data_IF_182151876523
#
_entry.id   IF_182151876523
#
_cell.length_a   1.000
_cell.length_b   1.000
_cell.length_c   1.000
_cell.angle_alpha   90.00
_cell.angle_beta   90.00
_cell.angle_gamma   90.00
#
_symmetry.space_group_name_H-M   'P 1'
#
loop_
_entity.id
_entity.type
_entity.pdbx_description
1 polymer ?
#
# COMPACT_ATOMS: atom_id res chain seq x y z
N UNK A 1 4.73 4.57 41.18
CA UNK A 1 6.11 4.23 41.00
C UNK A 1 6.84 3.89 41.48
N UNK A 2 6.64 3.91 42.72
CA UNK A 2 7.49 3.74 44.39
C UNK A 2 8.36 1.96 43.88
N UNK A 3 7.64 0.77 44.02
CA UNK A 3 7.83 -0.82 43.97
C UNK A 3 9.16 -0.57 42.95
N UNK A 4 8.83 0.01 41.57
CA UNK A 4 10.25 -0.06 40.75
C UNK A 4 11.28 0.93 40.73
N UNK A 5 11.31 1.52 41.81
CA UNK A 5 12.35 2.45 42.10
C UNK A 5 13.23 1.91 43.15
N UNK A 6 12.39 1.47 44.20
CA UNK A 6 12.64 1.46 45.85
C UNK A 6 12.86 -0.40 45.64
N UNK A 7 12.50 -1.34 44.93
CA UNK A 7 12.39 -2.48 45.63
C UNK A 7 14.03 -3.34 45.61
N UNK A 8 13.99 -4.19 45.95
CA UNK A 8 15.58 -4.71 45.52
C UNK A 8 15.20 -5.83 44.22
N UNK A 9 16.31 -5.88 43.74
CA UNK A 9 16.35 -6.57 42.61
C UNK A 9 15.54 -6.02 41.59
N UNK A 10 15.00 -4.94 41.24
CA UNK A 10 13.65 -4.23 40.33
C UNK A 10 14.66 -4.05 39.23
N UNK A 11 13.93 -4.75 38.00
CA UNK A 11 14.85 -4.72 36.50
C UNK A 11 14.76 -3.30 36.02
N UNK A 12 13.68 -1.85 36.71
CA UNK A 12 13.44 -1.01 36.04
C UNK A 12 14.47 -0.09 35.74
N UNK A 13 15.32 0.06 36.20
CA UNK A 13 16.25 1.21 35.77
C UNK A 13 17.36 0.46 34.20
N UNK A 14 17.71 -0.64 34.85
CA UNK A 14 18.27 -1.30 33.85
C UNK A 14 17.78 -1.70 32.62
N UNK A 15 16.07 -1.58 32.74
CA UNK A 15 14.98 -1.55 31.68
C UNK A 15 15.02 -0.05 30.67
N UNK A 16 14.92 1.04 31.79
CA UNK A 16 15.40 2.35 31.11
C UNK A 16 16.63 2.15 30.14
N UNK A 17 17.40 1.96 30.95
CA UNK A 17 18.62 1.75 30.37
C UNK A 17 18.68 1.73 28.64
N UNK A 18 18.43 0.12 28.90
CA UNK A 18 17.99 -0.78 27.65
C UNK A 18 17.17 -0.01 26.50
N UNK A 19 16.01 0.51 26.99
CA UNK A 19 15.04 1.44 26.59
C UNK A 19 16.10 2.54 25.31
N UNK A 20 16.33 3.01 26.19
CA UNK A 20 17.49 4.20 25.53
C UNK A 20 18.31 3.97 24.68
N UNK A 21 18.72 2.53 24.72
CA UNK A 21 19.67 2.12 23.98
C UNK A 21 18.82 1.68 22.85
N UNK A 22 17.68 1.29 23.00
CA UNK A 22 17.00 0.87 21.80
C UNK A 22 16.44 1.33 20.98
N UNK A 23 15.92 2.81 21.33
CA UNK A 23 14.96 3.78 20.85
C UNK A 23 15.71 5.13 20.35
N UNK A 24 17.02 4.87 19.98
CA UNK A 24 18.18 5.90 19.70
C UNK A 24 18.02 6.29 18.38
N UNK A 25 18.00 7.44 17.39
CA UNK A 25 18.19 7.78 16.29
C UNK A 25 19.56 8.00 15.95
N UNK A 26 20.06 7.29 14.88
CA UNK A 26 21.81 7.66 14.27
C UNK A 26 21.91 9.50 14.74
N UNK A 27 22.79 9.78 15.09
CA UNK A 27 23.00 11.60 14.78
C UNK A 27 21.70 12.07 15.88
N UNK A 28 21.01 11.90 16.68
CA UNK A 28 19.71 12.50 17.27
C UNK A 28 20.52 12.65 18.43
N UNK A 29 19.57 13.39 19.40
CA UNK A 29 19.49 13.57 20.89
C UNK A 29 18.15 12.76 21.43
N UNK A 30 18.79 12.73 22.64
CA UNK A 30 17.87 12.15 23.54
C UNK A 30 17.85 12.59 25.34
N UNK A 31 16.60 12.80 25.44
CA UNK A 31 16.33 13.74 27.02
C UNK A 31 15.66 12.52 27.86
N UNK A 32 16.42 12.20 28.79
CA UNK A 32 15.91 11.73 30.14
C UNK A 32 15.30 12.63 31.30
N UNK A 33 14.06 12.54 31.46
CA UNK A 33 13.18 13.39 32.70
C UNK A 33 12.26 12.31 33.23
N UNK A 34 12.35 12.79 34.18
CA UNK A 34 10.98 12.52 35.16
C UNK A 34 10.10 13.43 35.23
N UNK A 35 8.63 13.44 35.65
CA UNK A 35 7.24 13.79 35.67
C UNK A 35 6.66 13.64 37.17
N UNK A 36 6.04 14.81 37.65
CA UNK A 36 5.86 14.98 39.05
C UNK A 36 4.52 16.07 38.74
N UNK A 37 3.27 16.41 39.34
CA UNK A 37 2.77 17.49 39.15
C UNK A 37 3.17 18.95 39.81
N UNK A 38 2.99 19.77 38.56
CA UNK A 38 3.07 21.08 39.31
C UNK A 38 2.90 21.63 40.47
N UNK A 39 4.00 22.29 40.75
CA UNK A 39 4.00 23.21 42.48
C UNK A 39 3.43 22.24 43.50
N UNK A 40 3.49 20.92 43.49
CA UNK A 40 3.76 19.94 44.46
C UNK A 40 4.74 19.76 45.08
N UNK A 41 6.19 19.94 44.70
CA UNK A 41 7.70 19.73 44.76
C UNK A 41 8.56 20.61 44.39
N UNK A 42 8.65 21.30 46.14
CA UNK A 42 9.19 22.92 45.99
C UNK A 42 10.46 23.09 44.83
N UNK A 43 10.45 24.16 44.30
CA UNK A 43 11.46 24.62 43.02
C UNK A 43 11.90 23.50 41.98
N UNK A 44 10.81 22.98 41.82
CA UNK A 44 11.06 21.22 41.36
C UNK A 44 9.69 21.92 40.21
N UNK A 45 10.40 21.65 39.14
CA UNK A 45 9.37 22.15 37.42
C UNK A 45 9.25 20.90 37.07
N UNK A 46 8.39 20.80 36.72
CA UNK A 46 7.68 19.26 35.83
C UNK A 46 7.62 19.41 34.59
N UNK A 47 8.35 18.42 33.17
CA UNK A 47 9.20 17.30 33.28
C UNK A 47 10.59 17.87 33.83
N UNK A 48 11.30 17.06 35.21
CA UNK A 48 13.07 17.95 35.60
C UNK A 48 13.28 16.95 34.51
N UNK A 49 14.43 17.47 33.35
CA UNK A 49 15.15 16.96 32.49
C UNK A 49 16.26 16.78 33.49
N UNK A 50 16.94 15.04 33.59
CA UNK A 50 17.82 14.86 34.32
C UNK A 50 19.10 14.65 33.31
N UNK A 51 18.93 15.02 32.14
CA UNK A 51 19.80 14.63 31.10
C UNK A 51 19.40 15.37 29.23
N UNK A 52 19.97 15.88 28.89
CA UNK A 52 19.14 15.61 27.59
C UNK A 52 20.97 16.27 26.64
N UNK A 53 20.98 15.35 25.70
CA UNK A 53 22.30 15.57 24.05
C UNK A 53 22.07 14.34 23.46
N UNK A 54 23.62 13.49 23.11
CA UNK A 54 23.62 12.69 21.95
C UNK A 54 23.64 11.58 22.74
N UNK A 55 23.13 10.32 22.60
CA UNK A 55 23.23 9.26 23.18
C UNK A 55 24.21 8.95 23.43
N UNK A 56 25.02 8.55 25.01
CA UNK A 56 25.90 8.00 25.40
C UNK A 56 25.81 7.30 26.79
N UNK A 57 26.54 6.06 26.33
CA UNK A 57 25.89 4.94 27.29
C UNK A 57 26.32 5.48 28.98
N UNK A 58 27.17 6.01 29.13
CA UNK A 58 27.24 6.39 30.72
C UNK A 58 26.49 7.55 31.23
N UNK A 59 26.61 8.66 30.97
CA UNK A 59 25.75 9.73 30.59
C UNK A 59 24.03 9.64 31.04
N UNK A 60 23.77 8.04 30.19
CA UNK A 60 22.55 7.94 30.52
C UNK A 60 22.25 7.45 31.32
N UNK A 61 23.02 6.07 31.89
CA UNK A 61 23.03 5.00 33.28
C UNK A 61 23.30 6.41 34.71
N UNK A 62 23.53 7.66 34.33
CA UNK A 62 24.01 8.35 35.37
C UNK A 62 22.67 9.08 35.63
N UNK A 63 21.98 9.22 34.39
CA UNK A 63 20.60 10.05 34.62
C UNK A 63 19.22 8.58 34.79
N UNK A 64 19.76 7.93 34.67
CA UNK A 64 18.77 6.72 35.53
C UNK A 64 18.82 6.51 36.87
N UNK A 65 20.07 6.50 37.38
CA UNK A 65 20.21 6.76 38.24
C UNK A 65 19.91 7.50 39.08
N UNK A 66 20.00 9.07 39.00
CA UNK A 66 19.46 10.07 39.37
C UNK A 66 18.03 10.07 39.60
N UNK A 67 17.02 9.11 38.75
CA UNK A 67 15.24 9.48 39.14
C UNK A 67 15.15 9.07 40.24
N UNK A 68 14.02 10.22 41.20
CA UNK A 68 14.17 9.65 42.49
C UNK A 68 12.31 9.99 42.61
N UNK A 69 12.15 9.52 43.88
CA UNK A 69 11.00 9.30 44.48
C UNK A 69 10.42 10.91 44.84
N UNK A 70 10.03 12.03 43.92
CA UNK A 70 9.52 13.09 45.04
C UNK A 70 8.27 13.05 45.38
N UNK A 71 8.15 14.20 47.19
CA UNK A 71 7.40 14.37 47.87
C UNK A 71 6.81 15.47 48.10
N UNK A 72 5.21 15.50 48.24
CA UNK A 72 4.62 16.90 48.42
C UNK A 72 5.32 17.46 49.60
N UNK A 73 5.46 18.93 49.43
CA UNK A 73 5.96 19.97 50.70
C UNK A 73 5.36 19.42 51.88
N UNK A 74 6.15 19.78 53.00
CA UNK A 74 5.62 19.40 54.33
C UNK A 74 5.07 17.76 54.48
N UNK A 75 5.03 17.33 53.97
CA UNK A 75 4.65 15.90 53.88
C UNK A 75 5.16 14.93 53.72
N UNK A 76 4.45 13.35 54.19
CA UNK A 76 5.40 11.97 53.79
C UNK A 76 4.85 11.30 52.22
N UNK A 77 3.76 12.25 52.10
CA UNK A 77 2.96 11.50 50.66
C UNK A 77 3.25 11.97 49.31
N UNK A 78 3.97 10.92 48.85
CA UNK A 78 4.99 10.93 47.37
C UNK A 78 4.11 11.94 46.17
N UNK A 79 4.44 12.59 45.57
CA UNK A 79 3.56 14.04 44.95
C UNK A 79 2.86 12.84 43.39
N UNK A 80 1.94 13.44 43.14
CA UNK A 80 0.87 13.08 41.78
C UNK A 80 1.67 12.84 40.70
N UNK A 81 0.74 12.45 39.76
CA UNK A 81 1.35 12.33 38.53
C UNK A 81 0.61 12.97 37.64
N UNK A 82 0.67 13.85 37.15
CA UNK A 82 0.57 14.57 35.66
C UNK A 82 0.66 14.54 34.25
N UNK A 83 -0.08 13.46 33.52
CA UNK A 83 0.36 13.03 32.15
C UNK A 83 0.02 13.87 31.25
N UNK A 84 -1.00 15.18 31.28
CA UNK A 84 -0.68 16.48 30.77
C UNK A 84 0.31 17.10 30.41
N UNK A 85 0.73 17.53 31.87
CA UNK A 85 1.71 18.10 32.29
C UNK A 85 3.18 17.38 31.61
N UNK A 86 3.57 16.17 31.62
CA UNK A 86 4.30 15.35 31.22
C UNK A 86 4.44 15.63 30.05
N UNK A 87 3.34 15.24 29.30
CA UNK A 87 3.13 15.24 27.49
C UNK A 87 3.79 16.86 26.90
N UNK A 88 2.54 18.02 27.67
CA UNK A 88 3.11 19.09 27.13
C UNK A 88 4.69 19.70 27.80
N UNK A 89 4.99 19.28 28.79
CA UNK A 89 6.19 19.78 28.86
C UNK A 89 7.11 19.04 28.17
N UNK A 90 6.86 17.52 28.26
CA UNK A 90 7.86 16.80 27.17
C UNK A 90 7.85 17.39 25.61
N UNK A 91 7.02 17.91 25.21
CA UNK A 91 6.91 18.74 23.94
C UNK A 91 7.82 20.08 23.86
N UNK A 92 7.34 21.46 25.17
CA UNK A 92 7.59 22.14 24.90
C UNK A 92 9.34 22.16 25.53
N UNK A 93 9.88 21.48 26.59
CA UNK A 93 11.00 21.22 27.11
C UNK A 93 12.40 20.24 26.29
N UNK A 94 11.45 19.04 26.55
CA UNK A 94 12.25 17.91 25.98
C UNK A 94 12.55 17.98 24.53
N UNK A 95 11.14 18.56 23.84
CA UNK A 95 11.79 18.33 22.28
C UNK A 95 12.14 20.26 22.01
N UNK A 96 12.10 20.68 23.08
CA UNK A 96 11.96 22.19 22.23
C UNK A 96 10.88 22.64 21.50
N UNK A 97 9.65 22.32 21.49
CA UNK A 97 9.04 22.63 20.46
C UNK A 97 8.86 22.09 19.14
N UNK A 98 9.99 21.22 18.86
CA UNK A 98 10.56 20.58 17.58
C UNK A 98 9.64 19.20 17.50
N UNK A 99 9.19 18.83 16.26
CA UNK A 99 8.93 17.28 15.70
C UNK A 99 9.92 16.63 16.67
N UNK A 100 9.22 15.12 16.95
CA UNK A 100 10.37 14.27 17.84
C UNK A 100 9.44 12.83 18.70
N UNK A 101 9.84 12.36 19.26
CA UNK A 101 9.07 11.21 19.64
C UNK A 101 9.15 11.32 21.18
N UNK A 102 8.31 10.84 21.89
CA UNK A 102 7.93 10.97 23.38
C UNK A 102 8.01 9.41 23.75
N UNK A 103 9.06 9.03 24.75
CA UNK A 103 8.52 8.06 24.93
C UNK A 103 8.15 7.63 26.37
N UNK A 104 7.01 7.75 27.04
CA UNK A 104 6.18 8.02 28.19
C UNK A 104 6.01 6.34 28.82
N UNK A 105 7.19 6.37 30.41
CA UNK A 105 6.52 4.85 30.98
C UNK A 105 6.09 5.71 32.07
N UNK A 106 4.85 4.59 32.90
CA UNK A 106 3.98 5.20 33.76
C UNK A 106 3.78 3.67 34.10
N UNK A 107 3.00 3.84 35.46
CA UNK A 107 2.15 2.15 35.74
C UNK A 107 0.74 2.65 35.59
N UNK A 108 0.30 4.11 34.78
CA UNK A 108 -0.99 4.52 34.30
C UNK A 108 -1.88 4.50 36.02
N UNK A 109 -1.61 4.32 37.03
CA UNK A 109 -2.12 4.27 38.21
C UNK A 109 -2.06 5.58 38.59
N UNK A 110 -2.63 6.40 39.93
CA UNK A 110 -2.89 7.60 40.21
C UNK A 110 -2.79 7.42 41.90
N UNK A 111 -2.81 8.28 43.06
CA UNK A 111 -2.39 8.23 43.90
C UNK A 111 -4.11 7.90 44.79
N UNK A 112 -3.53 7.41 46.01
CA UNK A 112 -5.44 7.38 46.61
C UNK A 112 -5.58 8.62 46.97
N UNK A 113 -6.59 9.03 46.92
CA UNK A 113 -7.35 10.59 47.25
C UNK A 113 -6.42 11.72 46.82
N UNK A 114 -6.81 11.44 45.18
CA UNK A 114 -6.16 12.64 44.56
C UNK A 114 -7.38 13.62 44.04
N UNK A 115 -6.46 14.52 43.86
CA UNK A 115 -7.42 16.28 43.74
C UNK A 115 -8.06 15.89 42.35
N UNK A 116 -9.59 16.43 42.28
CA UNK A 116 -10.11 16.54 41.61
C UNK A 116 -9.19 17.23 39.81
N UNK A 117 -8.16 18.12 40.22
CA UNK A 117 -7.34 18.84 38.61
C UNK A 117 -6.44 17.49 38.14
N UNK A 118 -5.98 16.04 38.84
CA UNK A 118 -5.46 15.14 38.51
C UNK A 118 -6.03 14.48 37.64
N UNK A 119 -7.93 14.21 37.72
CA UNK A 119 -8.62 13.78 36.86
C UNK A 119 -8.70 14.30 35.78
N UNK A 120 -8.86 15.70 35.90
CA UNK A 120 -9.32 16.61 34.84
C UNK A 120 -7.80 16.33 33.48
N UNK A 121 -7.01 16.74 34.46
CA UNK A 121 -5.37 16.79 33.51
C UNK A 121 -5.57 15.17 33.07
N UNK A 122 -5.59 13.96 33.74
CA UNK A 122 -5.35 12.52 33.04
C UNK A 122 -6.73 12.73 31.59
N UNK A 123 -7.90 12.94 32.34
CA UNK A 123 -8.95 13.51 30.92
C UNK A 123 -8.18 13.98 29.26
N UNK A 124 -8.02 15.58 29.96
CA UNK A 124 -7.12 15.97 29.27
C UNK A 124 -5.79 15.70 28.44
N UNK A 125 -5.32 14.77 29.15
CA UNK A 125 -3.92 13.97 28.26
C UNK A 125 -4.22 12.71 26.99
N UNK A 126 -5.53 11.86 27.41
CA UNK A 126 -6.10 11.15 26.19
C UNK A 126 -6.71 11.65 25.47
N UNK A 127 -7.45 12.89 25.46
CA UNK A 127 -7.99 13.59 24.83
C UNK A 127 -6.91 14.47 23.78
N UNK A 128 -6.29 14.81 24.44
CA UNK A 128 -4.75 15.20 24.10
C UNK A 128 -3.95 13.68 22.99
N UNK A 129 -3.98 12.95 23.23
CA UNK A 129 -3.42 12.10 22.34
C UNK A 129 -4.70 11.32 21.00
N UNK A 130 -5.83 11.43 21.35
CA UNK A 130 -6.76 11.01 20.68
C UNK A 130 -7.24 12.40 19.45
N UNK A 131 -6.90 13.37 19.82
CA UNK A 131 -7.63 14.19 18.54
C UNK A 131 -6.67 15.15 18.15
N UNK A 132 -5.15 15.43 18.65
CA UNK A 132 -4.24 16.00 18.21
C UNK A 132 -3.89 15.74 16.61
N UNK A 133 -4.08 16.34 15.58
CA UNK A 133 -3.37 16.11 14.55
C UNK A 133 -1.77 15.98 14.39
N UNK A 134 -1.08 16.82 15.38
CA UNK A 134 0.10 16.69 15.69
C UNK A 134 0.52 15.28 16.13
N UNK A 135 -0.16 14.46 16.87
CA UNK A 135 0.11 13.17 17.33
C UNK A 135 -0.32 11.91 16.23
N UNK A 136 0.01 12.27 15.44
CA UNK A 136 0.07 10.89 13.95
C UNK A 136 0.25 9.63 14.49
N UNK A 137 0.82 9.04 15.46
CA UNK A 137 1.18 7.82 15.80
C UNK A 137 1.30 7.88 17.29
N UNK A 138 1.13 6.79 17.80
CA UNK A 138 0.75 5.65 19.52
C UNK A 138 1.30 4.62 19.02
N UNK A 139 1.72 4.15 19.86
CA UNK A 139 2.11 2.43 20.10
C UNK A 139 2.63 2.04 21.67
N UNK A 140 1.63 1.21 22.50
CA UNK A 140 2.35 0.85 23.47
C UNK A 140 2.59 -0.79 23.71
N UNK A 141 3.96 -0.67 25.08
CA UNK A 141 4.09 -1.75 25.19
C UNK A 141 3.89 -2.24 26.98
N UNK A 142 2.71 -2.82 27.27
CA UNK A 142 2.48 -3.22 28.67
C UNK A 142 3.57 -4.40 28.82
N UNK A 143 4.33 -3.70 30.03
CA UNK A 143 5.01 -4.71 31.08
C UNK A 143 4.73 -5.29 32.22
N UNK A 144 4.85 -6.00 32.38
CA UNK A 144 4.62 -7.07 33.43
C UNK A 144 6.35 -6.88 34.14
N UNK A 145 6.00 -6.83 35.19
CA UNK A 145 7.05 -6.21 36.52
C UNK A 145 6.55 -6.52 38.23
N UNK A 146 6.13 -7.37 38.23
CA UNK A 146 5.21 -7.51 40.07
C UNK A 146 6.38 -7.04 40.79
N UNK A 147 6.87 -6.77 41.46
CA UNK A 147 7.25 -5.64 42.95
C UNK A 147 6.16 -5.41 43.78
N UNK A 148 7.12 -5.61 45.21
CA UNK A 148 6.58 -5.06 46.57
C UNK A 148 7.24 -4.05 46.94
N UNK A 149 6.77 -2.74 46.75
CA UNK A 149 8.01 -2.33 47.62
C UNK A 149 7.58 -1.92 49.21
N UNK A 150 8.30 -1.10 49.79
CA UNK A 150 7.90 -0.35 51.28
C UNK A 150 5.99 0.18 51.45
N UNK A 151 5.87 0.22 50.83
CA UNK A 151 4.78 1.21 50.65
C UNK A 151 3.16 0.85 49.77
N UNK A 152 3.74 0.05 48.67
CA UNK A 152 2.95 0.03 47.28
C UNK A 152 3.08 -1.60 46.75
N UNK A 153 2.54 -1.81 45.87
CA UNK A 153 2.51 -3.12 45.45
C UNK A 153 2.62 -2.82 43.63
N UNK A 154 3.15 -3.35 42.70
CA UNK A 154 3.09 -2.82 41.40
C UNK A 154 2.97 -4.50 40.59
N UNK A 155 2.24 -4.13 39.79
CA UNK A 155 2.20 -5.71 38.89
C UNK A 155 3.30 -5.22 37.63
N UNK A 156 3.13 -3.85 36.98
CA UNK A 156 3.44 -3.89 35.79
C UNK A 156 3.47 -2.60 35.72
N UNK A 157 3.94 -1.75 34.15
CA UNK A 157 3.84 -0.47 33.92
C UNK A 157 3.35 -0.49 32.53
N UNK A 158 3.47 0.83 31.75
CA UNK A 158 3.46 0.38 30.20
C UNK A 158 4.17 1.33 29.74
N UNK A 159 4.86 1.65 28.61
CA UNK A 159 5.73 2.10 27.71
C UNK A 159 4.82 2.56 26.39
N UNK A 160 4.59 3.85 26.52
CA UNK A 160 3.97 4.61 25.40
C UNK A 160 5.11 5.44 24.15
N UNK A 161 5.11 5.17 23.34
CA UNK A 161 5.92 5.90 21.84
C UNK A 161 4.87 6.76 21.64
N UNK A 162 4.89 7.95 21.42
CA UNK A 162 4.19 8.80 21.02
C UNK A 162 5.24 9.56 19.67
N UNK A 163 4.69 9.37 18.49
CA UNK A 163 5.40 10.39 17.34
C UNK A 163 4.29 12.03 17.62
N UNK A 164 5.07 13.01 17.81
CA UNK A 164 4.71 14.34 17.90
C UNK A 164 5.68 15.16 16.58
N UNK A 165 4.70 15.88 15.28
CA UNK A 165 4.83 16.29 14.71
C UNK A 165 5.04 15.91 13.11
N UNK A 166 4.95 16.65 12.12
CA UNK A 166 5.22 15.48 10.77
C UNK A 166 6.62 14.60 11.18
N UNK A 167 7.45 15.39 11.62
CA UNK A 167 8.94 14.63 11.98
C UNK A 167 9.02 13.35 13.01
N UNK A 168 7.71 13.88 13.57
CA UNK A 168 7.74 12.33 14.69
C UNK A 168 7.19 10.82 14.29
N UNK A 169 6.72 10.92 13.45
CA UNK A 169 6.15 9.56 12.93
C UNK A 169 6.99 8.82 12.24
N UNK A 170 7.98 8.79 11.88
CA UNK A 170 8.85 8.61 10.83
C UNK A 170 10.25 7.54 11.72
N UNK A 171 10.74 8.42 13.16
CA UNK A 171 11.62 8.09 13.39
C UNK A 171 11.11 6.86 14.68
N UNK A 172 9.50 7.36 15.15
CA UNK A 172 8.68 6.40 15.77
C UNK A 172 8.75 4.69 15.09
N UNK A 173 8.24 5.12 13.65
CA UNK A 173 8.53 4.01 13.32
C UNK A 173 9.58 2.90 12.41
N UNK A 174 10.44 4.00 12.68
CA UNK A 174 11.83 3.25 12.44
C UNK A 174 12.47 2.60 13.88
N UNK A 175 11.78 3.05 14.91
CA UNK A 175 12.39 2.42 15.83
C UNK A 175 11.36 1.14 16.20
N UNK A 176 10.23 1.21 15.94
CA UNK A 176 9.21 0.35 16.17
C UNK A 176 9.83 -1.12 14.84
N UNK A 177 10.61 -0.75 14.07
CA UNK A 177 10.52 -1.86 13.21
C UNK A 177 11.65 -2.02 13.07
N UNK A 178 12.79 -1.64 14.52
CA UNK A 178 14.17 -2.01 14.33
C UNK A 178 14.42 -3.58 15.35
N UNK A 179 15.01 -4.03 14.81
CA UNK A 179 15.35 -5.16 16.08
C UNK A 179 15.81 -4.41 17.32
N UNK A 180 16.25 -3.66 17.40
CA UNK A 180 16.43 -2.97 19.27
C UNK A 180 14.83 -3.20 20.10
N UNK A 181 14.17 -2.93 19.89
CA UNK A 181 12.82 -2.63 20.58
C UNK A 181 12.31 -4.47 20.84
N UNK A 182 12.32 -5.02 19.59
CA UNK A 182 11.71 -6.53 19.35
C UNK A 182 12.92 -7.16 20.44
N UNK A 183 14.32 -7.21 20.08
CA UNK A 183 14.93 -7.38 21.18
C UNK A 183 14.99 -7.07 22.88
N UNK A 184 13.93 -6.27 23.08
CA UNK A 184 13.51 -5.84 24.19
C UNK A 184 11.77 -6.57 24.65
N UNK A 185 11.40 -6.45 24.09
CA UNK A 185 10.00 -6.67 24.21
C UNK A 185 9.78 -8.32 23.23
N UNK A 186 9.12 -8.72 24.20
CA UNK A 186 8.86 -10.19 23.43
C UNK A 186 7.65 -10.30 22.90
N UNK A 187 6.93 -8.98 22.57
CA UNK A 187 5.52 -9.12 21.92
C UNK A 187 5.45 -7.95 20.90
N UNK A 188 5.21 -7.74 20.05
CA UNK A 188 4.79 -6.65 19.36
C UNK A 188 3.73 -5.99 19.63
N UNK A 189 4.45 -4.19 19.52
CA UNK A 189 3.88 -3.14 20.24
C UNK A 189 1.98 -3.14 19.61
N UNK A 190 1.50 -2.42 20.99
CA UNK A 190 0.06 -2.47 21.07
C UNK A 190 -0.05 -0.74 20.09
N UNK A 191 -0.92 -0.98 18.77
CA UNK A 191 -1.27 0.15 18.02
C UNK A 191 -2.33 1.11 18.63
N UNK A 192 -2.30 2.30 18.68
CA UNK A 192 -2.89 2.74 19.44
C UNK A 192 -3.59 4.31 18.49
N UNK A 193 -2.80 4.64 17.65
CA UNK A 193 -2.97 5.42 16.55
C UNK A 193 -2.36 5.57 15.33
N UNK A 194 -2.20 5.14 14.20
CA UNK A 194 -3.63 5.11 13.56
C UNK A 194 -4.23 3.58 14.67
N UNK A 195 -5.51 2.94 14.48
CA UNK A 195 -5.91 1.69 15.34
C UNK A 195 -5.28 0.88 14.04
N UNK A 196 -5.79 1.63 12.83
CA UNK A 196 -4.99 -0.02 11.27
C UNK A 196 -4.07 0.23 11.07
N UNK A 197 -2.83 0.84 11.79
CA UNK A 197 -1.53 0.60 11.89
C UNK A 197 -1.33 -0.82 11.81
N UNK A 198 -0.37 -1.55 11.27
CA UNK A 198 0.24 -3.19 10.62
C UNK A 198 -1.18 -3.64 9.50
N UNK A 199 -2.06 -2.91 9.32
CA UNK A 199 -3.15 -3.06 8.14
C UNK A 199 -3.69 -4.51 8.15
N UNK A 200 -4.46 -4.67 7.27
CA UNK A 200 -5.09 -5.91 6.66
C UNK A 200 -4.15 -6.13 5.45
N UNK A 201 -3.83 -7.23 4.80
CA UNK A 201 -3.03 -7.38 3.74
C UNK A 201 -3.85 -8.94 3.20
N UNK A 202 -3.95 -8.51 1.62
CA UNK A 202 -4.25 -9.79 0.52
C UNK A 202 -3.15 -11.02 0.23
N UNK A 203 -2.78 -11.82 0.61
CA UNK A 203 -1.83 -12.14 0.03
C UNK A 203 -2.55 -13.77 -1.36
N UNK A 204 -1.61 -14.16 -2.18
CA UNK A 204 -2.18 -14.90 -2.86
C UNK A 204 -1.08 -16.08 -2.94
N UNK A 205 -1.73 -17.29 -3.16
CA UNK A 205 -0.87 -18.47 -2.62
C UNK A 205 -0.79 -19.11 -4.01
N UNK A 206 -1.52 -19.26 -4.68
CA UNK A 206 -1.57 -20.08 -6.11
C UNK A 206 -2.31 -19.46 -7.19
N UNK A 207 -2.27 -19.48 -8.19
CA UNK A 207 -2.99 -19.10 -9.58
C UNK A 207 -3.53 -20.23 -10.25
N UNK A 208 -4.41 -20.17 -10.42
CA UNK A 208 -5.37 -21.53 -10.98
C UNK A 208 -6.05 -20.95 -12.28
N UNK A 209 -5.71 -20.43 -13.17
CA UNK A 209 -6.10 -20.09 -14.42
C UNK A 209 -5.73 -21.38 -15.52
N UNK A 210 -6.72 -21.76 -15.89
CA UNK A 210 -6.02 -22.69 -17.18
C UNK A 210 -5.68 -22.30 -18.38
N UNK A 211 -4.26 -21.59 -18.72
CA UNK A 211 -3.25 -21.58 -19.37
C UNK A 211 -2.98 -19.79 -19.24
N UNK A 212 -3.28 -19.17 -18.03
CA UNK A 212 -3.17 -18.05 -17.87
C UNK A 212 -1.56 -17.98 -16.99
N UNK A 213 -0.68 -16.88 -17.57
CA UNK A 213 0.14 -16.89 -16.03
C UNK A 213 -0.22 -15.89 -15.36
N UNK A 214 0.30 -15.86 -14.08
CA UNK A 214 0.32 -14.71 -12.91
C UNK A 214 1.78 -14.64 -12.11
N UNK A 215 1.48 -13.74 -11.20
CA UNK A 215 2.83 -13.61 -10.21
C UNK A 215 2.77 -12.05 -9.69
N UNK A 216 2.72 -12.32 -8.85
CA UNK A 216 3.48 -10.96 -7.64
C UNK A 216 4.99 -10.51 -8.24
N UNK A 217 4.72 -9.23 -9.03
CA UNK A 217 6.72 -8.56 -9.42
C UNK A 217 6.04 -7.60 -8.92
N UNK A 218 7.22 -7.18 -8.01
CA UNK A 218 7.52 -5.68 -7.23
C UNK A 218 6.13 -5.06 -6.35
N UNK A 219 5.37 -6.12 -6.18
CA UNK A 219 4.18 -5.65 -5.66
C UNK A 219 3.18 -5.26 -6.61
N UNK A 220 3.29 -5.93 -7.53
CA UNK A 220 1.93 -5.85 -8.65
C UNK A 220 1.72 -7.10 -9.16
N UNK A 221 0.66 -7.76 -9.18
CA UNK A 221 -0.08 -8.70 -9.67
C UNK A 221 -0.12 -8.81 -11.40
N UNK A 222 0.89 -9.08 -11.89
CA UNK A 222 0.80 -8.86 -13.20
C UNK A 222 0.26 -11.03 -13.96
N UNK A 223 -0.60 -10.30 -14.48
CA UNK A 223 -1.04 -11.58 -15.38
C UNK A 223 -0.93 -11.48 -16.78
N UNK A 224 -0.44 -12.76 -17.16
CA UNK A 224 -0.20 -13.09 -18.61
C UNK A 224 -1.02 -13.84 -19.63
N UNK A 225 -1.36 -13.69 -20.63
CA UNK A 225 -1.54 -14.61 -21.93
C UNK A 225 -3.43 -14.29 -21.75
N UNK A 226 -3.82 -13.51 -21.08
CA UNK A 226 -5.27 -12.60 -21.42
C UNK A 226 -5.75 -12.55 -22.84
N UNK A 227 -7.02 -13.56 -23.36
CA UNK A 227 -7.65 -12.91 -24.96
C UNK A 227 -7.99 -11.96 -24.56
N UNK A 228 -7.31 -11.42 -25.54
CA UNK A 228 -7.79 -9.67 -25.70
C UNK A 228 -9.33 -9.20 -26.78
N UNK A 229 -9.51 -10.50 -27.41
CA UNK A 229 -11.09 -10.59 -27.95
C UNK A 229 -11.91 -11.27 -27.17
N UNK A 230 -11.81 -12.08 -26.59
CA UNK A 230 -12.45 -13.02 -26.22
C UNK A 230 -13.24 -12.74 -24.36
N UNK A 231 -12.59 -11.65 -24.04
CA UNK A 231 -12.49 -11.05 -22.46
C UNK A 231 -11.80 -12.72 -22.00
N UNK A 232 -11.59 -12.57 -20.62
CA UNK A 232 -10.62 -13.33 -19.59
C UNK A 232 -11.43 -13.24 -18.27
N UNK A 233 -11.51 -14.79 -17.55
CA UNK A 233 -12.06 -14.84 -16.53
C UNK A 233 -10.57 -15.39 -15.76
N UNK A 234 -9.82 -14.37 -14.69
CA UNK A 234 -8.96 -15.11 -13.63
C UNK A 234 -9.55 -15.06 -12.47
N UNK A 235 -8.90 -16.47 -12.71
CA UNK A 235 -9.67 -17.54 -10.96
C UNK A 235 -8.37 -17.29 -9.72
N UNK A 236 -8.28 -16.70 -8.42
CA UNK A 236 -6.93 -16.85 -8.06
C UNK A 236 -7.21 -17.44 -6.48
N UNK A 237 -6.66 -17.94 -5.67
CA UNK A 237 -6.67 -18.25 -4.44
C UNK A 237 -6.25 -17.74 -3.50
N UNK A 238 -6.46 -16.89 -2.88
CA UNK A 238 -5.93 -15.46 -1.75
C UNK A 238 -6.02 -16.20 -0.47
N UNK A 239 -5.24 -15.22 0.49
CA UNK A 239 -5.25 -15.42 2.34
C UNK A 239 -5.34 -13.83 2.39
N UNK A 240 -6.59 -13.72 3.48
CA UNK A 240 -6.62 -12.16 4.62
C UNK A 240 -5.24 -12.27 5.62
N UNK A 241 -4.11 -11.64 5.78
CA UNK A 241 -3.37 -11.71 6.99
C UNK A 241 -3.93 -10.44 7.58
N UNK A 242 -4.46 -10.73 8.68
CA UNK A 242 -4.46 -9.78 10.08
C UNK A 242 -3.39 -8.73 10.53
N UNK A 243 -2.52 -8.18 10.32
CA UNK A 243 -1.79 -7.56 10.71
C UNK A 243 -2.02 -6.64 11.50
N UNK A 244 -2.70 -6.28 12.56
CA UNK A 244 -3.03 -5.62 13.30
C UNK A 244 -2.92 -6.26 15.24
N UNK A 245 -2.37 -5.28 15.75
CA UNK A 245 -1.60 -6.43 16.99
C UNK A 245 -2.42 -4.88 18.07
N UNK A 246 -3.02 -5.69 19.17
CA UNK A 246 -3.56 -6.88 19.70
C UNK A 246 -5.30 -6.96 19.59
N UNK A 247 -5.35 -6.41 18.29
CA UNK A 247 -6.89 -6.79 17.76
C UNK A 247 -7.04 -8.05 17.08
N UNK A 248 -8.08 -9.14 17.01
CA UNK A 248 -8.49 -9.94 16.57
C UNK A 248 -9.96 -9.14 15.32
N UNK A 249 -10.05 -10.00 13.90
CA UNK A 249 -11.25 -9.17 13.46
C UNK A 249 -12.16 -10.40 13.76
N UNK A 250 -13.19 -9.86 14.53
CA UNK A 250 -14.00 -10.78 14.91
C UNK A 250 -14.95 -11.10 14.02
N UNK A 251 -15.29 -10.07 13.33
CA UNK A 251 -16.29 -10.24 11.66
C UNK A 251 -15.69 -9.32 10.61
N UNK A 252 -15.78 -9.43 9.66
CA UNK A 252 -15.96 -8.64 8.46
C UNK A 252 -16.27 -8.97 7.42
N UNK A 253 -17.44 -7.98 6.17
CA UNK A 253 -17.73 -8.27 4.90
C UNK A 253 -16.90 -7.97 3.82
N UNK A 254 -16.34 -8.42 3.01
CA UNK A 254 -15.34 -8.64 2.32
C UNK A 254 -16.02 -8.25 0.64
N UNK A 255 -16.51 -7.01 0.69
CA UNK A 255 -16.24 -6.72 -1.17
C UNK A 255 -15.36 -6.33 -2.18
N UNK A 256 -14.96 -7.00 -3.29
CA UNK A 256 -13.72 -6.66 -3.91
C UNK A 256 -14.35 -6.25 -5.03
N UNK A 257 -13.49 -4.98 -5.34
CA UNK A 257 -13.94 -4.07 -6.65
C UNK A 257 -12.56 -3.90 -7.71
N UNK A 258 -12.68 -3.98 -8.65
CA UNK A 258 -11.53 -3.20 -9.88
C UNK A 258 -11.93 -1.84 -10.17
N UNK A 259 -10.76 -1.28 -10.12
CA UNK A 259 -10.92 -0.48 -11.23
C UNK A 259 -9.69 0.04 -12.02
N UNK A 260 -10.08 0.65 -13.26
CA UNK A 260 -8.54 0.67 -14.05
C UNK A 260 -8.89 2.02 -14.79
N UNK A 261 -8.02 2.46 -15.52
CA UNK A 261 -8.15 3.79 -16.68
C UNK A 261 -8.49 2.85 -17.89
N UNK A 262 -9.70 3.85 -18.24
CA UNK A 262 -10.34 3.89 -19.43
C UNK A 262 -11.61 2.56 -19.27
N UNK A 263 -12.20 2.29 -21.28
CA UNK A 263 -13.82 1.68 -20.61
C UNK A 263 -13.63 0.43 -20.79
N UNK A 264 -12.38 -0.10 -20.23
CA UNK A 264 -12.29 -1.80 -19.79
C UNK A 264 -12.36 -1.64 -18.56
N UNK A 265 -12.58 -0.08 -17.24
CA UNK A 265 -12.58 -0.10 -15.92
C UNK A 265 -14.24 -0.18 -16.01
N UNK A 266 -15.78 -0.09 -16.55
CA UNK A 266 -16.66 0.21 -16.32
C UNK A 266 -17.21 -0.82 -16.29
N UNK A 267 -17.06 -2.38 -16.80
CA UNK A 267 -17.41 -3.95 -16.99
C UNK A 267 -17.10 -4.92 -16.51
N UNK A 268 -15.61 -4.39 -15.72
CA UNK A 268 -15.15 -5.57 -15.13
C UNK A 268 -15.61 -5.78 -14.02
N UNK A 269 -15.93 -7.30 -13.38
CA UNK A 269 -16.77 -7.30 -12.43
C UNK A 269 -15.50 -8.52 -11.53
N UNK A 270 -15.55 -7.71 -10.31
CA UNK A 270 -14.57 -8.90 -8.86
C UNK A 270 -15.84 -9.16 -8.09
N UNK A 271 -15.26 -10.61 -7.86
CA UNK A 271 -16.15 -11.40 -6.41
C UNK A 271 -14.78 -12.03 -5.84
N UNK A 272 -15.15 -12.50 -4.36
CA UNK A 272 -14.63 -13.13 -3.22
C UNK A 272 -15.41 -13.89 -3.09
N UNK A 273 -15.06 -15.14 -2.85
CA UNK A 273 -15.98 -15.91 -1.97
C UNK A 273 -14.83 -16.52 -0.38
N UNK A 274 -15.39 -16.63 0.28
CA UNK A 274 -16.55 -16.54 1.15
C UNK A 274 -16.65 -14.57 1.56
N UNK A 275 -17.98 -14.19 1.03
CA UNK A 275 -17.69 -12.60 1.00
C UNK A 275 -17.52 -12.11 2.79
N UNK A 276 -17.08 -13.12 3.64
CA UNK A 276 -16.88 -12.66 5.12
C UNK A 276 -15.89 -13.52 5.62
N UNK A 277 -15.47 -12.77 6.48
CA UNK A 277 -14.24 -13.12 7.17
C UNK A 277 -15.03 -13.41 8.82
N UNK A 278 -14.12 -13.94 10.01
CA UNK A 278 -14.80 -14.37 10.98
C UNK A 278 -13.81 -14.84 11.85
N UNK A 279 -13.06 -14.46 13.18
CA UNK A 279 -12.76 -14.93 14.30
C UNK A 279 -10.96 -14.85 13.60
N UNK A 280 -10.66 -13.93 12.95
CA UNK A 280 -9.42 -14.08 12.42
C UNK A 280 -8.41 -13.42 12.98
N UNK A 281 -7.60 -14.20 14.35
CA UNK A 281 -6.82 -13.66 15.64
C UNK A 281 -5.69 -12.79 15.07
N UNK A 282 -4.80 -11.91 15.90
CA UNK A 282 -3.63 -11.10 15.56
C UNK A 282 -2.39 -11.54 14.81
N UNK A 283 -1.85 -11.08 14.13
CA UNK A 283 -0.96 -11.68 13.10
C UNK A 283 -1.17 -13.34 12.60
N UNK A 284 -2.34 -13.15 12.48
CA UNK A 284 -2.81 -14.50 11.58
C UNK A 284 -3.45 -14.19 10.35
N UNK A 285 -3.74 -15.53 9.54
CA UNK A 285 -3.90 -15.75 8.39
C UNK A 285 -5.70 -16.60 8.27
N UNK A 286 -6.61 -15.81 7.52
CA UNK A 286 -7.66 -16.64 7.28
C UNK A 286 -7.54 -17.84 6.58
N UNK A 287 -8.80 -18.61 6.26
CA UNK A 287 -8.92 -19.80 5.32
C UNK A 287 -8.70 -19.02 3.99
N UNK A 288 -8.77 -19.86 2.53
CA UNK A 288 -8.82 -19.77 1.43
C UNK A 288 -9.56 -18.75 0.47
N UNK A 289 -9.50 -17.55 0.40
CA UNK A 289 -10.49 -17.02 -0.62
C UNK A 289 -10.16 -17.16 -1.74
N UNK A 290 -11.46 -17.57 -2.30
CA UNK A 290 -11.32 -17.56 -3.89
C UNK A 290 -11.99 -16.44 -4.60
N UNK A 291 -10.93 -15.71 -5.51
CA UNK A 291 -10.94 -14.34 -5.56
C UNK A 291 -11.36 -15.17 -7.54
N UNK A 292 -12.14 -14.04 -7.97
CA UNK A 292 -12.87 -14.04 -9.94
C UNK A 292 -12.23 -12.33 -9.89
N UNK A 293 -12.02 -12.29 -10.89
CA UNK A 293 -11.63 -11.29 -11.72
C UNK A 293 -12.45 -11.65 -13.72
N UNK A 294 -13.75 -10.89 -13.77
CA UNK A 294 -13.69 -11.22 -14.57
C UNK A 294 -13.53 -9.73 -16.02
N UNK A 295 -12.94 -9.84 -16.55
CA UNK A 295 -12.37 -8.62 -17.69
C UNK A 295 -12.77 -8.57 -18.60
N UNK A 296 -13.90 -7.37 -18.94
CA UNK A 296 -14.48 -7.73 -20.39
C UNK A 296 -12.74 -7.57 -21.90
N UNK A 297 -13.42 -7.75 -22.89
CA UNK A 297 -12.78 -7.90 -24.01
C UNK A 297 -11.34 -5.97 -24.10
N UNK A 298 -10.78 -6.39 -24.22
CA UNK A 298 -9.43 -5.27 -24.88
C UNK A 298 -9.90 -4.64 -25.91
N UNK A 299 -10.12 -3.37 -26.19
CA UNK A 299 -9.97 -3.21 -28.00
C UNK A 299 -8.38 -2.81 -28.34
N UNK A 300 -8.25 -3.74 -29.70
CA UNK A 300 -7.07 -3.49 -29.94
C UNK A 300 -7.27 -1.82 -30.32
N UNK A 301 -6.12 -0.92 -30.18
CA UNK A 301 -5.67 0.12 -31.09
C UNK A 301 -6.07 0.16 -32.35
N UNK A 302 -6.59 1.68 -32.93
CA UNK A 302 -6.47 2.09 -34.37
C UNK A 302 -5.41 1.97 -35.46
N UNK A 303 -6.02 1.73 -36.55
CA UNK A 303 -4.85 2.00 -37.17
C UNK A 303 -3.67 0.65 -37.44
N UNK A 304 -2.38 1.22 -37.85
CA UNK A 304 -1.51 0.12 -38.36
C UNK A 304 -0.74 -0.41 -37.14
N UNK A 305 -0.69 1.10 -36.24
CA UNK A 305 0.30 0.69 -34.32
C UNK A 305 -0.71 -0.49 -33.78
N UNK A 306 -2.21 -0.71 -33.86
CA UNK A 306 -2.96 -1.71 -33.48
C UNK A 306 -2.72 -3.02 -34.04
N UNK A 307 -2.40 -3.07 -35.47
CA UNK A 307 -2.33 -4.12 -36.30
C UNK A 307 -0.91 -4.52 -36.15
N UNK A 308 -0.44 -4.10 -35.95
CA UNK A 308 1.36 -4.53 -35.43
C UNK A 308 1.58 -4.97 -33.69
N UNK A 309 0.77 -4.44 -33.47
CA UNK A 309 0.57 -4.44 -31.50
C UNK A 309 0.07 -6.11 -31.42
N UNK A 310 1.12 -6.62 -30.95
CA UNK A 310 0.99 -8.42 -30.50
C UNK A 310 0.27 -8.21 -28.88
N UNK A 311 0.18 -7.68 -27.94
CA UNK A 311 -0.26 -7.25 -26.63
C UNK A 311 -0.57 -5.65 -26.54
N UNK A 312 -1.40 -5.59 -25.85
CA UNK A 312 -1.69 -4.84 -24.80
C UNK A 312 -1.50 -4.91 -23.04
N UNK A 313 -0.70 -3.85 -22.63
CA UNK A 313 -0.86 -3.65 -20.84
C UNK A 313 -2.23 -2.96 -20.72
N UNK A 314 -2.95 -3.62 -19.31
CA UNK A 314 -4.23 -3.17 -18.87
C UNK A 314 -3.54 -2.98 -17.16
N UNK A 315 -3.28 -1.58 -16.79
CA UNK A 315 -3.38 -1.25 -15.46
C UNK A 315 -4.24 -0.72 -14.87
N UNK A 316 -4.49 -2.04 -13.39
CA UNK A 316 -5.40 -1.42 -12.81
C UNK A 316 -5.11 -1.55 -11.11
N UNK A 317 -6.28 -1.95 -10.42
CA UNK A 317 -6.49 -2.04 -8.81
C UNK A 317 -7.37 -2.85 -8.27
N UNK A 318 -7.41 -4.09 -7.77
CA UNK A 318 -8.16 -4.52 -6.57
C UNK A 318 -8.29 -4.08 -5.80
N UNK A 319 -9.20 -3.87 -5.22
CA UNK A 319 -9.24 -2.74 -4.17
C UNK A 319 -10.52 -3.95 -2.85
N UNK A 320 -10.18 -4.54 -1.58
CA UNK A 320 -10.95 -5.13 -1.17
C UNK A 320 -11.36 -4.24 0.10
N UNK A 321 -12.41 -3.92 -0.07
CA UNK A 321 -12.66 -3.05 1.46
C UNK A 321 -13.42 -4.47 2.03
N UNK A 322 -13.35 -4.27 3.30
CA UNK A 322 -14.05 -4.87 4.58
C UNK A 322 -15.10 -3.48 5.55
N UNK A 323 -16.10 -4.14 5.28
CA UNK A 323 -17.36 -3.25 5.82
C UNK A 323 -18.05 -4.14 6.63
N UNK A 324 -18.06 -3.30 7.63
CA UNK A 324 -19.39 -4.52 9.10
C UNK A 324 -18.13 -4.76 9.71
N UNK A 325 -16.81 -4.18 9.65
CA UNK A 325 -15.55 -5.05 10.34
C UNK A 325 -15.97 -4.62 12.07
N UNK A 326 -15.69 -5.34 12.85
CA UNK A 326 -15.97 -5.62 14.16
C UNK A 326 -14.86 -6.14 14.42
N UNK A 327 -13.68 -5.54 15.05
CA UNK A 327 -12.58 -5.35 16.03
C UNK A 327 -13.17 -5.60 17.31
N UNK A 328 -11.98 -6.97 18.01
CA UNK A 328 -11.93 -7.07 19.14
C UNK A 328 -10.69 -7.10 20.03
N UNK A 329 -10.48 -7.15 21.04
CA UNK A 329 -8.87 -7.49 21.56
C UNK A 329 -8.64 -9.37 21.58
N UNK A 330 -8.06 -9.47 21.66
CA UNK A 330 -7.47 -10.81 21.55
C UNK A 330 -7.56 -11.90 23.31
N UNK A 331 -7.99 -12.66 23.16
CA UNK A 331 -8.06 -13.19 25.03
C UNK A 331 -7.04 -13.35 25.67
N UNK A 332 -5.92 -13.77 24.53
CA UNK A 332 -4.23 -13.80 25.28
C UNK A 332 -3.78 -12.81 26.03
N UNK A 333 -4.03 -10.81 25.22
CA UNK A 333 -3.81 -9.91 25.19
C UNK A 333 -4.21 -9.61 27.00
N UNK A 334 -5.80 -9.53 26.66
CA UNK A 334 -6.61 -9.84 27.83
C UNK A 334 -5.64 -10.18 29.31
N UNK A 335 -5.55 -11.29 29.30
CA UNK A 335 -5.20 -11.88 30.52
C UNK A 335 -3.35 -11.76 30.61
N UNK A 336 -2.87 -11.51 29.83
CA UNK A 336 -1.64 -10.67 29.90
C UNK A 336 -1.42 -9.27 30.47
N UNK A 337 -2.52 -8.27 29.86
CA UNK A 337 -2.58 -7.35 30.56
C UNK A 337 -3.59 -7.06 32.07
N UNK A 338 -4.27 -7.90 31.95
CA UNK A 338 -5.29 -7.98 33.55
C UNK A 338 -4.63 -7.49 34.80
N UNK A 339 -3.20 -8.14 35.13
CA UNK A 339 -2.55 -7.79 35.86
C UNK A 339 -1.74 -6.39 36.19
N UNK A 340 -1.70 -5.76 35.01
CA UNK A 340 -1.39 -4.12 34.63
C UNK A 340 -2.04 -3.05 35.11
N UNK A 341 -3.09 -4.04 34.49
CA UNK A 341 -4.72 -3.10 34.67
C UNK A 341 -5.58 -3.57 35.20
N UNK A 342 -5.52 -4.47 36.36
CA UNK A 342 -6.50 -5.35 36.86
C UNK A 342 -6.78 -4.82 38.01
N UNK A 343 -6.25 -3.56 38.86
CA UNK A 343 -6.22 -2.95 40.03
C UNK A 343 -7.49 -2.12 40.02
N UNK A 344 -8.14 -1.56 41.23
CA UNK A 344 -8.86 -0.20 41.01
C UNK A 344 -8.37 0.92 40.93
N UNK A 345 -7.04 1.01 41.12
CA UNK A 345 -6.45 2.44 41.35
C UNK A 345 -5.79 2.93 39.55
N UNK A 346 -6.46 2.32 38.89
CA UNK A 346 -6.27 2.83 37.26
C UNK A 346 -7.03 3.74 37.22
N UNK A 347 -6.71 4.53 35.95
CA UNK A 347 -7.21 5.63 35.43
C UNK A 347 -8.20 5.18 34.70
N UNK A 348 -9.55 4.71 34.91
CA UNK A 348 -10.65 4.64 34.29
C UNK A 348 -11.53 6.28 34.58
N UNK A 349 -11.69 6.51 33.51
CA UNK A 349 -12.82 7.52 32.66
C UNK A 349 -14.01 7.53 33.84
N UNK A 350 -13.80 8.50 34.96
CA UNK A 350 -14.79 9.34 35.51
C UNK A 350 -15.79 9.83 34.79
N UNK A 351 -16.00 10.19 33.45
CA UNK A 351 -16.52 11.41 33.28
C UNK A 351 -17.45 10.30 32.19
N UNK A 352 -17.67 9.89 31.64
CA UNK A 352 -19.29 9.26 31.37
C UNK A 352 -19.67 8.18 32.67
N UNK A 353 -21.00 9.08 33.02
CA UNK A 353 -21.63 8.59 33.93
C UNK A 353 -22.32 7.22 34.48
N UNK A 354 -21.68 6.48 33.58
CA UNK A 354 -21.82 4.61 34.15
C UNK A 354 -20.73 4.29 35.54
N UNK A 355 -20.88 4.28 36.44
CA UNK A 355 -20.33 4.11 37.59
C UNK A 355 -19.87 2.29 36.79
N UNK A 356 -18.61 1.99 36.69
CA UNK A 356 -18.26 1.01 36.20
C UNK A 356 -18.09 0.12 37.43
N UNK A 357 -19.32 -0.60 37.85
CA UNK A 357 -19.30 -1.52 38.44
C UNK A 357 -18.43 -2.19 38.56
N UNK A 358 -18.41 -3.02 39.81
CA UNK A 358 -16.89 -3.57 40.26
C UNK A 358 -17.23 -5.08 39.42
N UNK A 359 -18.64 -5.09 38.82
CA UNK A 359 -18.92 -6.15 37.60
C UNK A 359 -18.44 -5.61 36.44
N UNK A 360 -17.74 -4.91 36.16
CA UNK A 360 -17.16 -4.32 34.90
C UNK A 360 -16.17 -5.64 33.78
N UNK A 361 -16.78 -5.86 33.21
CA UNK A 361 -15.48 -6.61 31.76
C UNK A 361 -13.59 -6.25 32.37
N UNK A 362 -13.10 -6.56 32.19
CA UNK A 362 -11.22 -6.66 32.29
C UNK A 362 -11.34 -5.85 30.76
N UNK A 363 -12.08 -5.42 30.34
CA UNK A 363 -11.73 -4.25 28.69
C UNK A 363 -11.69 -3.23 29.16
N UNK A 364 -13.36 -2.88 29.91
CA UNK A 364 -13.54 -1.89 30.64
C UNK A 364 -12.86 -0.75 31.43
N UNK A 365 -12.18 -1.81 31.96
CA UNK A 365 -11.48 -1.53 33.18
C UNK A 365 -9.60 -0.99 32.00
N UNK A 366 -9.46 -1.17 30.96
CA UNK A 366 -8.22 -0.63 30.11
C UNK A 366 -8.62 1.28 30.21
N UNK A 367 -7.08 1.60 29.63
CA UNK A 367 -6.87 3.54 29.39
C UNK A 367 -8.18 3.41 28.06
N UNK A 368 -8.70 4.10 28.20
CA UNK A 368 -10.00 4.69 26.54
C UNK A 368 -9.34 4.72 25.47
N UNK A 369 -7.67 4.98 25.38
CA UNK A 369 -7.57 5.27 23.83
C UNK A 369 -7.32 3.35 23.69
N UNK A 370 -7.05 2.40 24.29
CA UNK A 370 -6.95 1.12 24.08
C UNK A 370 -8.24 0.25 23.93
N UNK A 371 -9.26 1.60 23.66
CA UNK A 371 -10.95 0.81 23.20
C UNK A 371 -11.33 1.39 22.13
N UNK A 372 -10.20 2.67 21.11
CA UNK A 372 -10.71 3.48 19.96
C UNK A 372 -10.62 2.41 18.78
N UNK A 373 -10.27 1.10 18.69
CA UNK A 373 -10.68 0.45 17.77
C UNK A 373 -12.34 -0.24 17.73
N UNK A 374 -12.71 0.01 18.85
CA UNK A 374 -13.87 0.06 18.91
C UNK A 374 -15.15 0.84 17.52
N UNK A 375 -14.42 2.02 17.15
CA UNK A 375 -14.71 3.60 16.29
C UNK A 375 -14.35 2.94 14.71
N UNK A 376 -13.84 1.55 14.92
CA UNK A 376 -13.15 1.35 13.63
C UNK A 376 -14.30 0.26 12.97
N UNK A 377 -15.12 0.48 11.71
CA UNK A 377 -16.43 -0.01 10.97
C UNK A 377 -15.63 -0.71 9.98
N UNK A 378 -14.49 -0.03 9.51
CA UNK A 378 -13.78 -0.10 7.64
C UNK A 378 -12.64 -0.20 7.92
N UNK A 379 -12.33 -1.37 6.79
CA UNK A 379 -11.05 -1.01 6.52
C UNK A 379 -10.76 -1.04 5.12
N UNK A 380 -10.10 -0.51 3.90
CA UNK A 380 -9.97 -1.09 2.85
C UNK A 380 -7.99 -1.43 2.58
N UNK A 381 -7.82 -2.22 1.46
CA UNK A 381 -6.97 -3.34 0.44
C UNK A 381 -6.70 -2.83 -0.69
N UNK A 382 -5.55 -2.41 -1.22
CA UNK A 382 -5.45 -2.36 -2.81
C UNK A 382 -4.31 -2.95 -2.91
N UNK A 383 -4.55 -3.72 -3.71
CA UNK A 383 -3.29 -4.29 -4.65
C UNK A 383 -3.23 -3.90 -6.16
N UNK A 384 -2.16 -3.52 -6.70
CA UNK A 384 -1.82 -3.20 -8.08
C UNK A 384 -1.91 -4.16 -8.89
N UNK A 385 -2.21 -4.25 -10.14
CA UNK A 385 -2.56 -5.21 -11.18
C UNK A 385 -2.29 -4.99 -12.59
N UNK A 386 -1.87 -5.58 -13.15
CA UNK A 386 -0.88 -5.60 -14.42
C UNK A 386 -1.74 -6.52 -15.37
N UNK A 387 -2.77 -6.37 -16.32
CA UNK A 387 -2.93 -7.69 -17.40
C UNK A 387 -2.15 -7.14 -18.71
N UNK A 388 -1.57 -8.60 -19.05
CA UNK A 388 -0.98 -8.62 -20.81
C UNK A 388 -2.00 -9.31 -21.37
N UNK A 389 -2.84 -8.76 -22.00
CA UNK A 389 -3.68 -8.94 -23.01
C UNK A 389 -3.17 -9.45 -24.50
N UNK A 390 -3.05 -10.40 -24.78
CA UNK A 390 -2.56 -10.77 -26.48
C UNK A 390 -3.44 -11.03 -27.00
N UNK A 391 -3.29 -10.28 -28.29
CA UNK A 391 -4.34 -10.13 -29.75
C UNK A 391 -3.39 -11.16 -30.26
N UNK A 392 -4.62 -12.11 -31.49
CA UNK A 392 -4.41 -13.11 -32.55
C UNK A 392 -3.83 -12.31 -33.49
N UNK A 393 -2.57 -13.08 -34.19
CA UNK A 393 -2.05 -12.88 -35.33
C UNK A 393 -2.80 -13.08 -36.16
N UNK A 394 -3.65 -13.86 -36.39
CA UNK A 394 -4.62 -13.74 -37.92
C UNK A 394 -4.92 -12.60 -38.78
N UNK A 395 -5.04 -11.57 -38.09
CA UNK A 395 -5.27 -9.95 -39.04
C UNK A 395 -4.11 -9.54 -39.66
N UNK A 396 -3.00 -9.37 -39.09
CA UNK A 396 -1.64 -9.17 -39.26
C UNK A 396 -0.73 -10.10 -40.55
N UNK A 397 -1.25 -11.61 -40.03
CA UNK A 397 -0.86 -12.30 -41.39
C UNK A 397 -2.01 -12.46 -42.64
N UNK A 398 -2.87 -12.09 -42.47
CA UNK A 398 -4.07 -11.59 -43.80
C UNK A 398 -3.59 -10.29 -44.52
N UNK A 399 -3.40 -9.28 -43.63
CA UNK A 399 -3.12 -7.94 -44.07
C UNK A 399 -1.71 -8.11 -45.06
N UNK A 400 -0.61 -9.16 -44.18
CA UNK A 400 0.52 -9.45 -44.94
C UNK A 400 0.93 -10.29 -46.51
N UNK A 401 -0.29 -11.12 -46.48
CA UNK A 401 -0.97 -12.26 -47.34
C UNK A 401 -1.49 -11.63 -48.45
N UNK A 402 -2.50 -10.38 -48.13
CA UNK A 402 -3.10 -9.40 -49.06
C UNK A 402 -1.74 -8.74 -49.71
N UNK A 403 -1.33 -8.22 -49.05
CA UNK A 403 0.12 -7.26 -50.01
C UNK A 403 0.84 -8.00 -50.43
N UNK A 404 1.63 -9.55 -50.23
CA UNK A 404 2.00 -10.12 -50.95
C UNK A 404 1.43 -10.65 -52.00
N UNK A 405 0.29 -10.54 -52.15
CA UNK A 405 -0.69 -11.16 -53.31
C UNK A 405 -0.81 -10.38 -54.17
N UNK A 406 -0.80 -8.50 -53.88
CA UNK A 406 -0.99 -7.44 -54.56
C UNK A 406 0.75 -7.49 -55.27
N UNK A 407 1.55 -7.57 -54.33
CA UNK A 407 2.44 -7.34 -54.99
C UNK A 407 2.76 -8.19 -56.13
N UNK A 408 2.80 -9.96 -55.73
CA UNK A 408 3.05 -11.05 -57.05
C UNK A 408 1.88 -10.52 -58.06
N UNK A 409 0.62 -9.77 -58.21
CA UNK A 409 -0.49 -9.22 -59.70
C UNK A 409 0.24 -7.96 -59.88
N UNK A 410 0.55 -7.19 -59.07
CA UNK A 410 1.75 -6.12 -59.83
C UNK A 410 3.05 -6.52 -60.77
N UNK A 411 3.83 -7.61 -60.07
CA UNK A 411 4.59 -8.09 -60.38
C UNK A 411 4.38 -9.22 -62.12
N UNK A 412 3.30 -9.42 -61.98
CA UNK A 412 2.94 -10.17 -62.72
C UNK A 412 2.40 -9.63 -64.03
N UNK A 413 1.83 -8.23 -63.62
CA UNK A 413 1.55 -6.98 -64.87
C UNK A 413 2.71 -6.00 -65.57
N UNK A 414 3.57 -6.24 -64.63
CA UNK A 414 4.47 -5.52 -64.90
C UNK A 414 5.15 -6.51 -66.34
N UNK A 415 5.19 -7.80 -65.73
CA UNK A 415 6.05 -9.28 -66.24
C UNK A 415 5.31 -9.15 -68.19
N UNK A 416 4.05 -9.27 -67.87
CA UNK A 416 2.99 -9.02 -68.68
C UNK A 416 3.03 -7.65 -69.69
N UNK A 417 3.41 -6.76 -69.03
CA UNK A 417 3.41 -5.59 -70.00
C UNK A 417 5.35 -5.39 -70.71
N UNK A 418 5.98 -5.89 -69.87
CA UNK A 418 7.51 -5.94 -70.47
C UNK A 418 7.78 -7.10 -71.43
N UNK A 419 7.09 -8.41 -71.93
CA UNK A 419 6.98 -9.24 -72.55
C UNK A 419 6.51 -8.74 -74.04
N UNK A 420 7.21 -9.00 -74.58
CA UNK A 420 7.00 -8.45 -76.65
C UNK A 420 6.22 -9.80 -76.77
N UNK A 421 5.02 -9.10 -77.84
CA UNK A 421 4.07 -10.29 -78.48
C UNK A 421 4.43 -10.40 -79.87
N UNK A 422 4.04 -11.13 -80.14
CA UNK A 422 3.24 -11.07 -81.71
C UNK A 422 1.84 -10.47 -81.76
N UNK A 423 1.54 -9.71 -82.95
CA UNK A 423 0.17 -9.03 -83.24
C UNK A 423 0.17 -9.00 -84.30
N UNK A 424 -0.82 -9.51 -85.09
CA UNK A 424 -1.38 -9.48 -85.99
C UNK A 424 -2.32 -7.92 -86.29
N UNK A 425 -2.19 -7.31 -87.09
CA UNK A 425 -3.10 -5.97 -87.40
C UNK A 425 -3.13 -5.45 -88.71
N UNK A 426 -3.96 -4.77 -89.54
CA UNK A 426 -4.07 -4.46 -90.96
C UNK A 426 -3.35 -3.11 -90.90
N UNK A 427 -2.58 -2.96 -91.69
CA UNK A 427 -1.63 -1.40 -92.29
C UNK A 427 -2.67 -1.59 -93.05
N UNK A 428 -3.72 -0.30 -93.28
CA UNK A 428 -4.59 -0.21 -94.43
C UNK A 428 -5.01 -1.53 -94.90
N UNK A 429 -4.92 -1.93 -96.15
CA UNK A 429 -5.25 -2.98 -96.70
C UNK A 429 -4.35 -4.22 -96.62
N UNK A 430 -3.31 -4.24 -95.82
CA UNK A 430 -2.37 -5.54 -95.59
C UNK A 430 -2.15 -5.81 -94.51
N UNK A 431 -2.66 -7.29 -94.24
CA UNK A 431 -2.19 -7.74 -92.38
C UNK A 431 -1.16 -8.35 -92.50
N UNK A 432 0.01 -7.34 -91.39
CA UNK A 432 1.03 -8.01 -90.96
C UNK A 432 1.48 -8.51 -89.32
N UNK A 433 2.20 -8.93 -89.28
CA UNK A 433 2.66 -9.92 -87.98
C UNK A 433 3.61 -8.94 -87.60
N UNK A 434 3.30 -8.48 -86.29
CA UNK A 434 4.76 -7.71 -85.68
C UNK A 434 5.21 -8.12 -84.17
N UNK A 435 6.21 -8.16 -83.70
CA UNK A 435 6.17 -8.08 -82.35
C UNK A 435 6.42 -6.96 -81.71
N UNK A 436 5.36 -6.34 -80.77
CA UNK A 436 5.07 -5.87 -80.42
C UNK A 436 5.33 -5.58 -78.34
N UNK A 437 6.02 -4.72 -77.81
CA UNK A 437 5.81 -4.95 -76.46
C UNK A 437 4.61 -3.79 -76.18
N UNK A 438 3.72 -4.53 -75.30
CA UNK A 438 2.46 -3.30 -74.99
C UNK A 438 2.63 -2.45 -74.61
N UNK A 439 1.75 -1.25 -75.10
CA UNK A 439 1.56 0.54 -74.78
C UNK A 439 2.94 1.21 -75.36
N UNK A 440 4.13 0.50 -75.93
CA UNK A 440 4.86 1.23 -76.71
C UNK A 440 4.56 1.09 -78.07
N UNK A 441 4.98 1.97 -78.72
CA UNK A 441 5.02 2.92 -79.78
C UNK A 441 5.97 2.57 -80.68
N UNK A 442 5.33 1.54 -82.08
CA UNK A 442 7.08 1.32 -82.84
C UNK A 442 5.89 1.81 -84.45
N UNK A 443 7.25 1.93 -85.35
CA UNK A 443 7.08 2.55 -86.55
C UNK A 443 7.32 1.37 -87.47
N UNK A 444 6.13 1.56 -88.57
CA UNK A 444 5.75 0.03 -89.06
C UNK A 444 5.89 0.47 -90.63
N UNK A 445 6.43 -0.33 -91.64
CA UNK A 445 6.36 0.37 -92.98
C UNK A 445 5.46 -0.87 -93.66
N UNK A 446 4.36 -0.17 -94.68
CA UNK A 446 3.71 -1.45 -95.48
C UNK A 446 4.29 -1.38 -96.65
N UNK A 447 3.73 -2.62 -97.16
CA UNK A 447 4.09 -3.17 -98.69
C UNK A 447 4.00 -2.10 -99.28
N UNK A 448 3.07 -1.32 -99.57
CA UNK A 448 2.86 0.16 -100.37
C UNK A 448 3.83 1.35 -99.75
N UNK A 449 4.79 0.82 -99.56
CA UNK A 449 5.77 1.95 -98.61
C UNK A 449 5.52 2.95 -97.64
N UNK A 450 4.12 2.90 -97.36
CA UNK A 450 3.39 3.92 -96.05
C UNK A 450 4.21 3.58 -94.76
N UNK A 451 4.48 4.51 -94.41
CA UNK A 451 4.75 4.68 -92.56
C UNK A 451 3.46 4.72 -91.98
N UNK A 452 3.72 3.54 -90.95
CA UNK A 452 2.17 3.57 -90.07
C UNK A 452 2.61 3.70 -88.24
N UNK A 453 2.36 4.55 -87.21
CA UNK A 453 2.93 3.88 -86.07
C UNK A 453 2.02 3.55 -86.12
N UNK A 454 2.43 2.57 -84.86
CA UNK A 454 1.63 1.21 -84.04
C UNK A 454 1.90 1.01 -82.72
N UNK A 455 0.68 1.23 -82.18
CA UNK A 455 1.17 0.51 -80.37
C UNK A 455 -0.08 -0.33 -80.55
N UNK A 456 0.51 -0.99 -79.38
CA UNK A 456 0.04 -2.62 -78.93
C UNK A 456 -0.88 -2.28 -77.46
N UNK A 457 -1.92 -3.11 -77.46
CA UNK A 457 -2.72 -2.77 -76.39
C UNK A 457 -2.46 -3.82 -75.37
N UNK A 458 -2.46 -3.92 -73.88
CA UNK A 458 -2.04 -5.16 -73.27
C UNK A 458 -3.26 -6.52 -74.01
N UNK A 459 -4.63 -6.06 -74.27
CA UNK A 459 -5.45 -6.82 -74.61
C UNK A 459 -6.02 -6.29 -75.93
N UNK A 460 -6.15 -7.24 -77.01
CA UNK A 460 -6.92 -6.60 -78.03
C UNK A 460 -6.09 -6.30 -79.58
N UNK A 461 -6.29 -6.04 -80.28
CA UNK A 461 -5.77 -6.12 -81.80
C UNK A 461 -4.89 -4.67 -81.55
N UNK A 462 -4.00 -4.26 -81.87
CA UNK A 462 -2.89 -3.51 -82.57
C UNK A 462 -3.37 -1.93 -82.92
N UNK A 463 -3.31 -0.74 -82.44
CA UNK A 463 -3.85 0.08 -82.91
C UNK A 463 -3.03 0.58 -83.74
N UNK A 464 -3.41 0.51 -85.40
CA UNK A 464 -2.24 1.68 -86.40
C UNK A 464 -2.61 3.01 -86.75
N UNK A 465 -2.07 3.95 -86.83
CA UNK A 465 -2.15 5.28 -87.49
C UNK A 465 -1.40 5.78 -88.71
N UNK A 466 -1.88 6.13 -89.81
CA UNK A 466 -1.23 6.55 -90.88
C UNK A 466 0.21 7.83 -90.49
N UNK A 467 1.35 7.37 -90.74
CA UNK A 467 1.66 8.72 -90.82
C UNK A 467 1.50 9.43 -91.72
N UNK A 468 1.24 10.90 -91.88
CA UNK A 468 1.19 11.64 -93.46
C UNK A 468 3.08 11.97 -94.08
N UNK A 469 2.78 11.73 -95.04
CA UNK A 469 4.16 11.77 -95.29
C UNK A 469 4.25 13.31 -95.62
N UNK A 470 5.24 13.99 -94.78
CA UNK A 470 5.83 15.41 -95.40
C UNK A 470 6.18 15.30 -96.75
N UNK A 471 5.83 16.08 -97.63
CA UNK A 471 6.42 16.34 -98.96
C UNK A 471 8.10 17.08 -99.04
N UNK A 472 8.97 15.82 -98.97
CA UNK A 472 9.99 16.85 -99.41
C UNK A 472 9.82 17.17 -101.11
N UNK A 473 9.91 18.49 -101.90
CA UNK A 473 10.00 19.22 -103.11
C UNK A 473 10.91 18.53 -103.96
N UNK A 474 10.54 18.49 -104.85
CA UNK A 474 10.97 19.11 -106.08
C UNK A 474 9.96 19.04 -107.05
#
# INVERSE_FOLDING_TARGET
MEPFLSAEGSQFRPFIEALAAAIRVPGGTIAIATFDQDGQVPERMSPRILYAGPYAAAPIRSAVAAIDLPRKAGGQAYADADFNGALLGGIRRGLHGRDGVIWMVTNNKNAPGNSPAVERNTAAFYAALRDSSAITRIAAYPVRMPLKGRNFDASGFVVYGIGYGAGGQRPLEAALSSGGLAALFRHPPVNLKPVLAGGVTLRFDKLDSGGLQAGLEDGVLVVRGADAAAGTVLRLIGHLDNGLYPQRIVAARLILRWSASGPEAASARAAILPDRVANLPPQGECEALAVSLTLPPVPRPAGLGGLLSGQRAVDGALSLQLTELRLGLDPAFLERVRLIFGSSLLIGDQMTGEIVTQNGTLEDRLPSLFRDYRSVSEAVVTLPVRIEAGFSPWPLIAASTGALALLGVGFLGAAATGRPRTCTGMLGAFPRRAILRPFRTTILRAPDGSHWRVRATLWGPARAHRLAEVESGA
#
